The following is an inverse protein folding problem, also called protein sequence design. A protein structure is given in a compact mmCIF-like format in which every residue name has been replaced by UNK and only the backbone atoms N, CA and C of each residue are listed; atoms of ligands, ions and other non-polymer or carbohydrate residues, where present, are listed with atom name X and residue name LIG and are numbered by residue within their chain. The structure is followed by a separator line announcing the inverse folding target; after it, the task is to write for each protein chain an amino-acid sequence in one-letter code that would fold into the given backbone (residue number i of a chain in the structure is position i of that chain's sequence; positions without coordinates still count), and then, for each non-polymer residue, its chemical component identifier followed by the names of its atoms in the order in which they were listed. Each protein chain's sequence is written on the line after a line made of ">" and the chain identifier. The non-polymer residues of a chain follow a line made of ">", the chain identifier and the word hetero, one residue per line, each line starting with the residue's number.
data_IF_713554121045
#
_entry.id   IF_713554121045
#
_cell.length_a   1.000
_cell.length_b   1.000
_cell.length_c   1.000
_cell.angle_alpha   90.00
_cell.angle_beta   90.00
_cell.angle_gamma   90.00
#
_symmetry.space_group_name_H-M   'P 1'
#
loop_
_entity.id
_entity.type
_entity.pdbx_description
1 polymer ?
#
# COMPACT_ATOMS: atom_id res chain seq x y z
N UNK A 1 -4.97 -2.76 17.28
CA UNK A 1 -3.72 -2.12 17.13
C UNK A 1 -3.70 -2.17 15.39
N UNK A 2 -2.22 -0.94 15.21
CA UNK A 2 -2.18 -0.89 13.55
C UNK A 2 -0.81 -1.47 13.67
N UNK A 3 -1.04 -2.18 12.37
CA UNK A 3 0.75 -2.71 12.47
C UNK A 3 0.95 -1.90 11.24
N UNK A 4 2.75 -0.81 11.36
CA UNK A 4 2.75 -0.58 10.61
C UNK A 4 4.38 -0.78 10.64
N UNK A 5 4.76 -1.05 9.14
CA UNK A 5 6.51 -1.14 8.47
C UNK A 5 7.01 -0.50 7.32
N UNK A 6 7.88 -0.58 7.08
CA UNK A 6 8.77 -0.23 5.99
C UNK A 6 9.15 -1.48 5.38
N UNK A 7 8.85 -1.53 4.16
CA UNK A 7 9.62 -2.57 3.26
C UNK A 7 10.25 -2.15 2.12
N UNK A 8 10.89 -2.96 1.32
CA UNK A 8 11.53 -2.68 0.39
C UNK A 8 12.93 -1.59 0.26
N UNK A 9 13.61 -2.45 1.56
CA UNK A 9 14.67 -1.12 1.70
C UNK A 9 14.23 0.63 2.04
N UNK A 10 13.11 0.25 3.00
CA UNK A 10 12.05 1.76 3.14
C UNK A 10 11.78 2.20 2.20
N UNK A 11 11.57 1.65 0.83
CA UNK A 11 11.35 2.45 -0.28
C UNK A 11 9.49 2.43 -0.22
N UNK A 12 8.86 1.47 0.96
CA UNK A 12 7.55 1.30 1.25
C UNK A 12 7.15 1.47 2.44
N UNK A 13 6.12 2.18 3.20
CA UNK A 13 5.95 2.12 4.15
C UNK A 13 3.60 1.50 4.16
N UNK A 14 3.75 0.18 5.20
CA UNK A 14 2.37 -0.60 4.82
C UNK A 14 1.79 -0.04 6.67
N UNK A 15 0.50 -0.05 6.44
CA UNK A 15 -0.13 0.00 7.85
C UNK A 15 -1.26 -0.77 7.88
N UNK A 16 -1.34 -1.59 8.67
CA UNK A 16 -2.54 -2.69 8.52
C UNK A 16 -3.40 -2.89 9.63
N UNK A 17 -4.60 -2.48 9.37
CA UNK A 17 -5.68 -2.49 10.14
C UNK A 17 -6.47 -3.84 10.29
N UNK A 18 -6.43 -4.82 11.26
CA UNK A 18 -6.79 -6.19 11.28
C UNK A 18 -8.89 -5.85 11.53
N UNK A 19 -9.15 -6.71 11.08
CA UNK A 19 -11.07 -7.10 12.00
C UNK A 19 -10.69 -7.26 13.14
N UNK A 20 -10.28 -7.44 13.95
CA UNK A 20 -10.69 -7.55 15.19
C UNK A 20 -10.02 -6.33 15.93
N UNK A 21 -8.97 -5.62 15.19
CA UNK A 21 -8.51 -4.51 15.89
C UNK A 21 -10.06 -3.10 15.54
N UNK A 22 -10.70 -3.20 14.31
CA UNK A 22 -11.71 -3.15 13.83
C UNK A 22 -13.09 -2.63 14.91
N UNK A 23 -13.67 -4.00 15.81
CA UNK A 23 -14.38 -4.21 16.49
C UNK A 23 -14.01 -2.89 17.53
N UNK A 24 -13.12 -2.66 18.12
CA UNK A 24 -12.58 -1.53 18.72
C UNK A 24 -12.13 -0.08 19.00
N UNK A 25 -12.10 0.05 17.47
CA UNK A 25 -11.11 0.85 17.28
C UNK A 25 -11.68 1.51 15.75
N UNK A 26 -12.61 0.94 15.14
CA UNK A 26 -13.05 1.66 13.73
C UNK A 26 -11.76 2.19 12.84
N UNK A 27 -11.53 1.96 12.00
CA UNK A 27 -10.67 2.37 11.00
C UNK A 27 -11.40 4.02 10.29
N UNK A 28 -10.57 4.94 10.78
CA UNK A 28 -11.13 6.17 10.31
C UNK A 28 -9.94 7.03 9.32
N UNK A 29 -10.81 7.56 8.25
CA UNK A 29 -10.42 8.17 6.87
C UNK A 29 -9.05 8.50 7.15
N UNK A 30 -9.13 9.58 8.98
CA UNK A 30 -7.86 10.06 9.18
C UNK A 30 -6.37 8.82 9.39
N UNK A 31 -6.58 7.43 9.37
CA UNK A 31 -5.52 6.59 9.27
C UNK A 31 -4.97 6.25 8.24
N UNK A 32 -5.63 6.92 6.42
CA UNK A 32 -5.28 6.63 5.93
C UNK A 32 -4.21 7.65 5.67
N UNK A 33 -4.59 8.96 5.98
CA UNK A 33 -4.10 10.48 5.54
C UNK A 33 -3.11 10.39 6.75
N UNK A 34 -2.77 9.59 7.97
CA UNK A 34 -1.72 9.43 8.51
C UNK A 34 -0.38 8.93 8.27
N UNK A 35 -0.83 7.84 7.52
CA UNK A 35 0.33 7.41 6.52
C UNK A 35 0.87 7.95 5.38
N UNK A 36 0.03 8.52 4.86
CA UNK A 36 0.17 9.52 3.35
C UNK A 36 1.07 10.42 3.65
N UNK A 37 0.88 11.31 4.97
CA UNK A 37 1.95 12.58 5.17
C UNK A 37 2.94 11.60 6.16
N UNK A 38 3.19 10.72 6.60
CA UNK A 38 4.42 10.13 7.10
C UNK A 38 5.15 9.73 5.55
N UNK A 39 4.32 9.37 4.90
CA UNK A 39 4.94 8.75 3.47
C UNK A 39 5.22 10.26 2.64
N UNK A 40 5.12 11.36 2.90
CA UNK A 40 5.47 12.52 2.11
C UNK A 40 6.63 13.22 2.84
N UNK A 41 7.01 12.74 4.34
CA UNK A 41 7.60 13.61 5.19
C UNK A 41 8.89 12.50 5.40
N UNK A 42 9.10 11.38 4.91
CA UNK A 42 10.04 10.66 4.84
C UNK A 42 11.04 10.29 3.63
N UNK A 43 11.94 10.58 3.61
CA UNK A 43 12.68 10.74 2.69
C UNK A 43 13.41 9.13 2.28
N UNK A 44 13.02 9.07 0.71
CA UNK A 44 13.52 7.87 0.04
C UNK A 44 12.37 6.83 0.45
N UNK A 45 10.68 7.02 0.87
CA UNK A 45 10.14 6.41 0.42
C UNK A 45 9.10 6.90 -0.39
N UNK A 46 8.64 6.11 -1.06
CA UNK A 46 8.07 6.47 -2.38
C UNK A 46 6.36 6.18 -2.54
N UNK A 47 6.04 4.71 -1.93
CA UNK A 47 5.05 4.23 -1.98
C UNK A 47 3.96 3.85 -0.24
N UNK A 48 3.30 4.21 -0.24
CA UNK A 48 2.28 3.83 0.84
C UNK A 48 1.23 3.15 1.14
N UNK A 49 0.84 2.24 1.51
CA UNK A 49 -0.02 0.76 1.65
C UNK A 49 -0.66 1.12 2.43
N UNK A 50 -2.07 0.90 2.63
CA UNK A 50 -3.16 0.99 3.84
C UNK A 50 -3.83 -0.45 3.77
N UNK A 51 -3.79 -1.42 4.14
CA UNK A 51 -4.39 -2.57 4.51
C UNK A 51 -5.56 -2.52 5.67
N UNK A 52 -6.95 -3.10 4.97
CA UNK A 52 -8.22 -2.52 5.60
C UNK A 52 -8.63 -3.85 5.74
N UNK A 53 -8.68 -4.62 6.95
CA UNK A 53 -9.56 -5.86 6.65
C UNK A 53 -10.74 -5.93 7.03
N UNK A 54 -11.93 -6.28 5.87
CA UNK A 54 -12.97 -6.30 6.38
C UNK A 54 -13.90 -7.28 5.92
N UNK A 55 -12.77 -8.42 5.87
CA UNK A 55 -13.85 -9.97 6.72
C UNK A 55 -12.58 -10.85 6.44
N UNK A 56 -12.77 -11.77 6.78
CA UNK A 56 -11.40 -12.64 7.02
C UNK A 56 -10.74 -12.93 5.88
N UNK A 57 -9.58 -12.56 5.96
CA UNK A 57 -8.36 -12.31 4.93
C UNK A 57 -8.66 -11.68 3.70
N UNK A 58 -9.78 -10.78 3.75
CA UNK A 58 -10.03 -10.13 2.74
C UNK A 58 -9.49 -8.13 3.00
N UNK A 59 -9.23 -7.76 2.30
CA UNK A 59 -8.52 -6.78 2.71
C UNK A 59 -8.60 -5.56 1.49
N UNK A 60 -9.12 -4.31 1.76
CA UNK A 60 -9.65 -3.15 1.31
C UNK A 60 -8.07 -2.65 1.07
N UNK A 61 -7.06 -2.63 -0.11
CA UNK A 61 -5.93 -1.84 -0.16
C UNK A 61 -6.01 -0.59 -0.74
N UNK A 62 -5.65 0.39 0.06
CA UNK A 62 -5.67 2.07 -0.77
C UNK A 62 -3.95 1.77 -0.82
N UNK A 63 -3.58 2.43 -2.10
CA UNK A 63 -2.31 2.69 -2.57
C UNK A 63 -1.64 4.03 -3.26
N UNK A 64 -0.97 4.46 -2.57
CA UNK A 64 -0.45 5.85 -2.61
C UNK A 64 1.08 6.17 -3.24
N UNK A 65 1.26 6.56 -4.05
CA UNK A 65 3.13 7.00 -4.18
C UNK A 65 3.36 8.79 -4.47
N UNK A 66 3.84 8.71 -3.99
CA UNK A 66 5.22 9.91 -4.74
C UNK A 66 5.10 10.52 -5.92
N UNK A 67 5.88 10.01 -6.90
CA UNK A 67 6.15 10.30 -8.04
C UNK A 67 6.70 9.54 -8.83
N UNK A 68 6.94 8.06 -8.34
CA UNK A 68 7.87 7.67 -10.02
C UNK A 68 6.75 5.94 -10.11
N UNK A 69 5.91 5.93 -8.83
CA UNK A 69 5.64 4.37 -9.37
C UNK A 69 3.72 4.61 -9.58
N UNK A 70 3.38 3.97 -10.02
CA UNK A 70 2.01 4.23 -11.11
C UNK A 70 1.20 3.27 -10.40
N UNK A 71 0.34 3.35 -9.41
CA UNK A 71 -0.34 2.21 -7.99
C UNK A 71 -1.90 2.05 -9.13
N UNK A 72 -1.71 2.95 -9.74
CA UNK A 72 -3.32 2.50 -10.99
C UNK A 72 -3.08 1.24 -11.83
N UNK A 73 -1.70 1.09 -11.80
CA UNK A 73 -2.00 -0.11 -12.86
C UNK A 73 -1.17 -1.27 -12.24
N UNK A 74 -0.95 -1.33 -10.66
CA UNK A 74 -0.65 -1.96 -9.55
C UNK A 74 -2.44 -2.54 -9.41
N UNK A 75 -2.80 -1.66 -9.06
CA UNK A 75 -4.31 -1.92 -8.53
C UNK A 75 -4.85 -2.53 -9.56
N UNK A 76 -4.70 -2.34 -11.04
CA UNK A 76 -5.76 -2.91 -12.03
C UNK A 76 -5.04 -3.94 -12.25
N UNK A 77 -3.59 -4.95 -11.91
CA UNK A 77 -3.29 -5.93 -11.91
C UNK A 77 -4.22 -6.84 -11.44
N UNK A 78 -4.53 -6.52 -9.80
CA UNK A 78 -5.03 -7.44 -9.19
C UNK A 78 -7.01 -6.71 -9.37
N UNK A 79 -7.40 -6.52 -10.24
CA UNK A 79 -8.97 -5.69 -10.43
C UNK A 79 -9.47 -4.63 -10.47
N UNK A 80 -8.60 -3.70 -9.13
CA UNK A 80 -9.16 -2.64 -8.70
C UNK A 80 -8.65 -1.60 -9.87
N UNK A 81 -8.35 0.24 -8.83
CA UNK A 81 -8.17 1.05 -10.52
C UNK A 81 -8.23 2.42 -9.49
N UNK A 82 -7.95 3.10 -10.13
CA UNK A 82 -8.02 4.91 -9.83
C UNK A 82 -6.89 5.14 -10.62
N UNK A 83 -5.78 6.56 -10.19
CA UNK A 83 -5.19 7.29 -10.71
C UNK A 83 -3.89 6.84 -10.24
N UNK A 84 -2.95 7.49 -10.91
CA UNK A 84 -1.45 6.77 -10.55
C UNK A 84 -1.08 7.18 -9.33
N UNK A 85 -1.33 8.46 -8.77
CA UNK A 85 -0.77 8.87 -7.67
C UNK A 85 -1.41 7.83 -6.03
N UNK A 86 -2.94 7.49 -6.75
CA UNK A 86 -3.96 7.62 -6.11
C UNK A 86 -4.86 6.11 -6.69
N UNK A 87 -4.91 4.69 -5.66
CA UNK A 87 -5.15 3.83 -6.23
C UNK A 87 -6.21 2.64 -5.22
N UNK A 88 -7.17 1.84 -5.27
CA UNK A 88 -7.56 1.12 -4.13
C UNK A 88 -8.04 -0.47 -5.07
N UNK A 89 -7.84 -0.99 -4.07
CA UNK A 89 -8.00 -3.02 -4.94
C UNK A 89 -8.76 -3.55 -3.88
N UNK A 90 -9.27 -4.50 -3.20
CA UNK A 90 -9.84 -5.61 -2.51
C UNK A 90 -9.24 -6.84 -3.40
N UNK A 91 -8.35 -7.48 -2.46
CA UNK A 91 -7.66 -8.35 -2.27
C UNK A 91 -7.83 -9.53 -1.31
N UNK A 92 -7.41 -10.52 -1.95
CA UNK A 92 -7.79 -11.95 -0.85
C UNK A 92 -6.67 -12.47 -0.53
N UNK A 93 -6.58 -13.06 1.23
CA UNK A 93 -4.97 -13.86 1.58
C UNK A 93 -4.80 -13.57 2.38
N UNK A 94 -3.72 -13.80 3.36
CA UNK A 94 -3.07 -13.53 4.45
C UNK A 94 -2.45 -11.95 4.14
N UNK A 95 -2.29 -11.09 5.43
CA UNK A 95 -1.70 -9.91 5.36
C UNK A 95 -0.43 -10.06 4.37
N UNK A 96 0.45 -11.00 4.85
CA UNK A 96 1.54 -11.46 4.15
C UNK A 96 1.88 -11.58 2.84
N UNK A 97 0.92 -12.42 1.96
CA UNK A 97 0.61 -12.56 0.42
C UNK A 97 0.00 -11.63 0.21
N UNK A 98 -0.84 -10.75 0.76
CA UNK A 98 -1.28 -9.07 0.21
C UNK A 98 0.18 -8.80 0.02
N UNK A 99 1.14 -8.21 0.92
CA UNK A 99 2.20 -7.20 0.93
C UNK A 99 3.04 -7.85 -0.02
N UNK A 100 3.49 -9.37 -0.10
CA UNK A 100 4.46 -9.70 -1.28
C UNK A 100 3.94 -9.80 -2.66
N UNK A 101 2.64 -9.65 -2.63
CA UNK A 101 2.07 -9.43 -4.16
C UNK A 101 1.95 -7.61 -4.80
N UNK A 102 1.87 -6.87 -3.75
CA UNK A 102 1.76 -5.77 -3.94
C UNK A 102 3.59 -5.56 -4.07
N UNK A 103 4.10 -5.71 -2.93
CA UNK A 103 5.62 -5.21 -3.43
C UNK A 103 6.64 -5.99 -4.36
N UNK A 104 6.42 -7.10 -5.16
CA UNK A 104 6.77 -7.44 -6.19
C UNK A 104 6.50 -6.44 -7.22
N UNK A 105 5.11 -6.12 -7.42
CA UNK A 105 5.07 -4.83 -8.60
C UNK A 105 5.48 -3.44 -8.24
N UNK A 106 5.54 -3.31 -7.00
CA UNK A 106 6.67 -1.94 -6.64
C UNK A 106 7.95 -2.31 -7.10
N UNK A 107 8.24 -2.84 -6.71
CA UNK A 107 9.95 -3.09 -7.29
C UNK A 107 9.71 -3.42 -8.65
N UNK A 108 9.55 -4.10 -9.64
CA UNK A 108 9.38 -4.19 -10.86
C UNK A 108 9.62 -2.64 -11.38
N UNK A 109 8.58 -2.15 -10.79
CA UNK A 109 8.19 -0.53 -11.46
C UNK A 109 9.39 0.20 -10.99
N UNK A 110 10.06 -0.16 -9.86
CA UNK A 110 11.27 0.76 -9.72
C UNK A 110 12.56 0.40 -10.33
N UNK A 111 12.43 -0.78 -10.62
CA UNK A 111 14.10 -1.77 -11.48
C UNK A 111 13.78 -0.70 -12.48
N UNK A 112 12.62 -1.06 -13.48
CA UNK A 112 12.21 -0.47 -14.57
C UNK A 112 12.67 1.36 -14.66
N UNK A 113 12.53 1.89 -13.56
CA UNK A 113 12.93 3.04 -14.17
C UNK A 113 14.62 3.57 -13.97
N UNK A 114 15.14 2.51 -13.16
CA UNK A 114 16.13 2.68 -12.89
C UNK A 114 17.52 2.26 -13.97
N UNK A 115 16.37 1.21 -14.82
CA UNK A 115 17.45 0.85 -16.31
C UNK A 115 17.11 2.23 -17.25
N UNK A 116 15.65 2.72 -16.99
CA UNK A 116 15.61 3.57 -18.22
C UNK A 116 16.04 4.62 -17.91
N UNK A 117 16.63 5.19 -16.80
CA UNK A 117 17.92 6.45 -16.28
C UNK A 117 18.80 5.77 -16.96
N UNK A 118 19.76 4.75 -16.49
CA UNK A 118 20.91 4.43 -17.34
C UNK A 118 20.93 4.06 -18.67
#
# INVERSE_FOLDING_TARGET
>A
DVYKRQVLDQRCIVSVVRLKEMEFFQAKPSDLEGIVSQMRQTKGVEVAMFLHETAPQTFKVSLRSKERVDVSRIAKYFGGGGHVRAAGVTMKGSVHDVINNLTALIEKQLDEKIEQED
#
